data_IF_571738161572
#
_entry.id   IF_571738161572
#
_cell.length_a   1.000
_cell.length_b   1.000
_cell.length_c   1.000
_cell.angle_alpha   90.00
_cell.angle_beta   90.00
_cell.angle_gamma   90.00
#
_symmetry.space_group_name_H-M   'P 1'
#
loop_
_entity.id
_entity.type
_entity.pdbx_description
1 polymer ?
#
# COMPACT_ATOMS: atom_id res chain seq x y z
N UNK A 1 -8.14 2.10 13.97
CA UNK A 1 -7.76 2.53 12.87
C UNK A 1 -6.19 2.24 12.79
N UNK A 2 -6.00 3.05 11.59
CA UNK A 2 -4.38 2.92 11.16
C UNK A 2 -3.61 3.70 12.77
N UNK A 3 -2.18 3.34 12.81
CA UNK A 3 -1.26 4.31 13.71
C UNK A 3 -0.94 5.28 13.22
N UNK A 4 -0.31 5.90 14.13
CA UNK A 4 -0.08 7.79 13.74
C UNK A 4 1.02 7.49 12.88
N UNK A 5 2.06 6.06 13.39
CA UNK A 5 3.24 6.09 12.86
C UNK A 5 3.26 4.58 11.71
N UNK A 6 3.89 4.86 10.40
CA UNK A 6 3.34 3.70 9.15
C UNK A 6 4.59 3.71 8.39
N UNK A 7 4.54 1.83 8.25
CA UNK A 7 5.53 1.51 7.59
C UNK A 7 5.87 0.49 6.85
N UNK A 8 6.68 -0.29 5.94
CA UNK A 8 6.19 -0.85 4.53
C UNK A 8 7.45 -1.97 5.42
N UNK A 9 7.43 -3.35 4.64
CA UNK A 9 8.62 -4.11 4.29
C UNK A 9 9.84 -3.41 3.77
N UNK A 10 11.10 -3.96 3.91
CA UNK A 10 12.37 -3.37 3.14
C UNK A 10 11.75 -3.70 1.37
N UNK A 11 11.45 -4.37 1.28
CA UNK A 11 11.03 -4.92 -0.03
C UNK A 11 10.09 -4.46 -0.67
N UNK A 12 8.97 -4.18 -0.35
CA UNK A 12 7.81 -3.34 -0.73
C UNK A 12 8.51 -2.07 -1.03
N UNK A 13 9.14 -1.37 0.13
CA UNK A 13 9.54 -0.02 -0.18
C UNK A 13 10.57 0.24 -1.24
N UNK A 14 11.99 -1.09 -1.26
CA UNK A 14 12.99 -0.69 -2.57
C UNK A 14 11.93 -1.00 -3.76
N UNK A 15 10.76 -1.84 -4.15
CA UNK A 15 9.81 -1.64 -5.07
C UNK A 15 9.22 -0.21 -5.65
N UNK A 16 9.10 0.71 -4.33
CA UNK A 16 8.51 2.01 -4.50
C UNK A 16 9.43 2.69 -4.76
N UNK A 17 10.79 3.09 -4.75
CA UNK A 17 12.19 3.68 -4.76
C UNK A 17 12.31 3.49 -5.99
N UNK A 18 12.54 2.34 -6.65
CA UNK A 18 12.27 1.89 -8.44
C UNK A 18 11.55 2.50 -9.29
N UNK A 19 10.42 2.44 -8.78
CA UNK A 19 9.12 2.61 -9.28
C UNK A 19 9.38 4.28 -9.74
N UNK A 20 10.08 5.33 -8.21
CA UNK A 20 9.97 6.42 -8.39
C UNK A 20 10.65 7.05 -9.44
N UNK A 21 11.83 5.59 -9.32
CA UNK A 21 13.08 6.13 -10.24
C UNK A 21 12.88 6.22 -12.28
N UNK A 22 11.72 5.20 -12.73
CA UNK A 22 11.25 5.32 -13.55
C UNK A 22 9.61 6.09 -13.69
N UNK A 23 9.54 6.59 -12.92
CA UNK A 23 7.73 7.27 -13.62
C UNK A 23 8.35 8.67 -12.17
N UNK A 24 9.31 8.64 -11.68
CA UNK A 24 8.99 10.08 -11.05
C UNK A 24 7.52 10.24 -9.46
N UNK A 25 7.13 9.21 -9.62
CA UNK A 25 5.72 9.20 -8.84
C UNK A 25 6.63 8.74 -7.24
N UNK A 26 5.93 9.70 -6.02
CA UNK A 26 6.87 9.43 -4.92
C UNK A 26 6.35 8.46 -4.27
N UNK A 27 7.29 7.49 -3.43
CA UNK A 27 6.26 6.65 -2.62
C UNK A 27 5.17 6.56 -2.08
N UNK A 28 4.60 7.57 -0.99
CA UNK A 28 3.78 7.85 -0.98
C UNK A 28 2.44 7.92 -1.67
N UNK A 29 2.44 8.67 -2.82
CA UNK A 29 1.75 8.68 -3.64
C UNK A 29 1.35 7.29 -4.79
N UNK A 30 2.68 6.53 -4.81
CA UNK A 30 2.51 5.16 -5.40
C UNK A 30 1.97 4.13 -4.24
N UNK A 31 2.17 3.88 -3.14
CA UNK A 31 1.30 3.05 -2.28
C UNK A 31 0.15 3.33 -1.97
N UNK A 32 -0.18 4.79 -2.12
CA UNK A 32 -1.66 5.05 -2.17
C UNK A 32 -2.37 4.25 -3.19
N UNK A 33 -1.83 4.47 -4.51
CA UNK A 33 -2.87 3.84 -5.97
C UNK A 33 -2.37 2.15 -5.86
N UNK A 34 -1.32 1.80 -5.16
CA UNK A 34 -0.92 0.28 -5.16
C UNK A 34 -2.33 -0.36 -4.53
N UNK A 35 -2.40 0.17 -3.27
CA UNK A 35 -3.64 -0.01 -2.26
C UNK A 35 -4.82 -0.17 -3.05
N UNK A 36 -5.15 0.90 -3.75
CA UNK A 36 -6.46 0.80 -4.05
C UNK A 36 -6.89 -0.19 -5.30
N UNK A 37 -5.41 -0.43 -5.89
CA UNK A 37 -5.96 -1.61 -7.39
C UNK A 37 -5.70 -2.57 -6.45
N UNK A 38 -5.49 -3.17 -5.75
CA UNK A 38 -4.91 -3.83 -4.93
C UNK A 38 -6.69 -4.82 -4.08
N UNK A 39 -7.05 -3.60 -3.63
CA UNK A 39 -8.28 -3.21 -3.30
C UNK A 39 -9.45 -4.06 -4.22
N UNK A 40 -9.11 -3.57 -5.80
CA UNK A 40 -9.93 -4.01 -6.59
C UNK A 40 -9.97 -5.05 -7.04
N UNK A 41 -9.07 -5.80 -6.56
CA UNK A 41 -8.36 -7.67 -7.21
C UNK A 41 -9.27 -7.89 -6.27
N UNK A 42 -8.83 -9.51 -6.09
CA UNK A 42 -9.52 -10.73 -5.21
C UNK A 42 -8.58 -10.52 -4.29
N UNK A 43 -7.60 -10.38 -4.16
CA UNK A 43 -6.50 -10.22 -2.85
C UNK A 43 -7.11 -9.53 -1.65
N UNK A 44 -6.94 -10.90 -0.29
CA UNK A 44 -7.49 -10.47 0.65
C UNK A 44 -6.36 -10.44 1.79
N UNK A 45 -5.80 -9.82 2.85
CA UNK A 45 -4.95 -10.22 3.86
C UNK A 45 -5.39 -11.11 4.96
N UNK A 46 -5.17 -11.85 5.52
CA UNK A 46 -5.28 -12.43 6.36
C UNK A 46 -4.71 -13.12 7.44
N UNK A 47 -5.44 -12.73 8.47
CA UNK A 47 -4.45 -12.69 10.17
C UNK A 47 -4.02 -13.95 10.33
N UNK A 48 -2.63 -14.36 10.56
CA UNK A 48 -1.68 -15.48 10.50
C UNK A 48 -1.12 -16.25 9.42
N UNK A 49 -1.35 -15.40 8.18
CA UNK A 49 -0.26 -15.45 7.33
C UNK A 49 0.67 -14.91 7.73
N UNK A 50 1.82 -15.62 7.06
CA UNK A 50 3.27 -15.32 6.93
C UNK A 50 3.32 -13.95 6.59
N UNK A 51 3.01 -13.07 7.59
CA UNK A 51 2.96 -11.36 7.39
C UNK A 51 4.37 -10.97 7.47
N UNK A 52 4.95 -10.13 6.27
CA UNK A 52 6.75 -9.63 5.77
C UNK A 52 6.32 -8.86 7.15
N UNK A 53 7.79 -8.84 7.72
CA UNK A 53 8.39 -8.14 8.84
C UNK A 53 8.45 -6.43 8.06
N UNK A 54 7.28 -5.36 8.40
CA UNK A 54 7.72 -3.99 8.32
C UNK A 54 8.74 -3.32 8.99
N UNK A 55 9.85 -3.25 8.16
CA UNK A 55 10.93 -3.49 8.63
C UNK A 55 11.97 -2.11 7.59
N UNK A 56 10.88 -1.70 6.74
CA UNK A 56 11.65 -0.89 6.06
C UNK A 56 12.10 0.65 6.70
N UNK A 57 12.87 1.34 5.88
CA UNK A 57 13.27 3.07 6.97
C UNK A 57 12.49 3.97 6.63
N UNK A 58 11.33 3.68 5.89
CA UNK A 58 10.52 5.17 5.75
C UNK A 58 9.38 4.79 6.75
N UNK A 59 9.67 5.23 7.97
CA UNK A 59 8.19 5.30 8.98
C UNK A 59 8.14 6.80 9.00
N UNK A 60 6.72 6.87 8.50
CA UNK A 60 6.51 8.32 8.08
C UNK A 60 4.66 8.65 9.18
N UNK A 61 4.65 9.60 9.39
CA UNK A 61 3.24 9.43 9.77
C UNK A 61 1.91 9.14 8.63
N UNK A 62 0.93 8.60 9.23
CA UNK A 62 -0.33 8.05 8.43
C UNK A 62 -0.89 9.10 7.38
N UNK A 63 -0.73 10.55 7.74
CA UNK A 63 -1.09 11.42 6.92
C UNK A 63 -0.16 12.23 5.56
N UNK A 64 0.74 11.92 5.95
CA UNK A 64 2.34 11.78 4.91
C UNK A 64 1.79 10.71 3.39
N UNK A 65 1.81 9.38 4.20
CA UNK A 65 1.45 8.24 3.35
C UNK A 65 0.24 8.05 3.04
N UNK A 66 -0.91 8.39 3.57
CA UNK A 66 -2.60 8.41 3.14
C UNK A 66 -2.66 9.70 2.47
N UNK A 67 -2.63 10.89 3.23
CA UNK A 67 -3.21 11.86 2.27
C UNK A 67 -4.58 12.35 2.47
N UNK A 68 -5.29 13.07 1.50
CA UNK A 68 -6.76 13.12 1.56
C UNK A 68 -7.03 11.76 1.05
N UNK A 69 -6.37 10.65 1.24
CA UNK A 69 -7.29 9.05 1.13
C UNK A 69 -7.42 8.46 2.42
N UNK A 70 -6.90 9.16 3.13
CA UNK A 70 -6.50 8.77 4.77
C UNK A 70 -8.36 8.21 5.46
N UNK A 71 -9.23 8.85 5.26
CA UNK A 71 -10.44 8.51 5.47
C UNK A 71 -11.25 7.21 4.95
N UNK A 72 -10.91 7.42 3.19
CA UNK A 72 -11.42 6.29 2.63
C UNK A 72 -10.54 5.15 2.53
N UNK A 73 -9.54 5.07 3.18
CA UNK A 73 -8.06 3.55 3.23
C UNK A 73 -8.56 3.24 4.26
N UNK A 74 -9.14 4.02 5.42
CA UNK A 74 -9.41 3.39 6.88
C UNK A 74 -10.92 2.33 6.56
N UNK A 75 -11.97 3.58 5.93
CA UNK A 75 -13.18 2.74 5.75
C UNK A 75 -13.26 1.36 5.10
N UNK A 76 -12.30 1.70 3.66
CA UNK A 76 -12.40 0.21 2.74
C UNK A 76 -11.39 -1.14 3.84
N UNK A 77 -10.39 -0.46 4.89
CA UNK A 77 -10.23 -1.45 5.44
C UNK A 77 -10.65 -2.23 6.53
N UNK A 78 -12.14 -0.88 7.25
CA UNK A 78 -12.91 -1.65 8.10
C UNK A 78 -14.05 -2.50 7.42
N UNK A 79 -14.39 -2.13 6.12
CA UNK A 79 -15.21 -2.55 5.29
C UNK A 79 -14.83 -4.11 5.02
N UNK A 80 -13.71 -3.72 4.48
CA UNK A 80 -13.10 -5.58 3.94
C UNK A 80 -13.16 -6.35 5.41
N UNK A 81 -12.28 -6.29 6.33
CA UNK A 81 -12.23 -6.71 7.34
C UNK A 81 -12.76 -6.07 8.82
N UNK A 82 -14.36 -6.24 8.61
CA UNK A 82 -15.00 -6.01 9.96
C UNK A 82 -14.66 -6.73 11.51
N UNK A 83 -13.87 -7.75 11.22
CA UNK A 83 -13.72 -8.54 12.33
C UNK A 83 -11.97 -8.27 12.90
N UNK A 84 -11.38 -7.62 11.96
CA UNK A 84 -10.36 -7.44 12.37
C UNK A 84 -9.80 -6.62 13.48
N UNK A 85 -8.59 -6.88 14.69
CA UNK A 85 -8.28 -6.31 15.31
C UNK A 85 -7.51 -5.24 14.93
N UNK A 86 -7.72 -3.92 15.68
CA UNK A 86 -6.83 -2.30 15.45
C UNK A 86 -5.46 -2.89 14.79
N UNK A 87 -4.87 -3.20 15.87
CA UNK A 87 -3.22 -3.67 15.74
C UNK A 87 -3.26 -4.44 14.34
N UNK A 88 -3.83 -5.21 13.61
CA UNK A 88 -3.78 -5.98 12.31
C UNK A 88 -3.85 -4.82 11.26
N UNK A 89 -4.51 -3.85 11.46
CA UNK A 89 -4.94 -3.01 9.90
C UNK A 89 -3.86 -2.87 9.61
N UNK A 90 -2.26 -2.21 10.19
CA UNK A 90 -1.00 -1.85 9.74
C UNK A 90 -0.89 -2.83 8.60
N UNK A 91 -0.86 -4.17 9.44
CA UNK A 91 -0.49 -5.48 8.53
C UNK A 91 -1.17 -5.21 6.91
N UNK A 92 -2.23 -5.41 7.01
CA UNK A 92 -3.22 -5.79 6.28
C UNK A 92 -3.71 -4.47 5.01
N UNK A 93 -3.36 -3.00 5.10
CA UNK A 93 -2.86 -2.42 4.37
C UNK A 93 -1.48 -2.06 4.05
N UNK A 94 -0.12 -2.65 4.74
CA UNK A 94 1.08 -3.00 4.14
C UNK A 94 0.70 -4.21 3.03
N UNK A 95 -0.23 -5.36 3.05
CA UNK A 95 -0.23 -6.19 2.45
C UNK A 95 -0.87 -5.81 1.47
N UNK A 96 -2.12 -5.31 0.85
CA UNK A 96 -2.80 -4.81 -0.04
C UNK A 96 -1.32 -3.70 -1.15
N UNK A 97 -0.95 -3.16 0.04
CA UNK A 97 0.29 -2.25 -1.25
C UNK A 97 1.62 -3.12 -1.57
N UNK A 98 1.23 -3.91 -1.16
CA UNK A 98 2.71 -4.91 -1.98
C UNK A 98 1.89 -6.00 -2.81
N UNK A 99 0.77 -5.76 -2.57
CA UNK A 99 0.21 -7.18 -3.81
C UNK A 99 -0.21 -6.36 -5.02
N UNK A 100 -0.16 -4.82 -4.80
CA UNK A 100 -0.50 -3.91 -5.63
C UNK A 100 0.73 -3.35 -6.46
N UNK A 101 1.94 -3.10 -5.61
CA UNK A 101 2.74 -2.85 -6.35
C UNK A 101 3.30 -4.38 -7.24
N UNK A 102 3.25 -5.30 -6.65
CA UNK A 102 3.79 -6.33 -7.58
C UNK A 102 2.94 -6.16 -9.17
N UNK A 103 1.69 -5.79 -9.49
CA UNK A 103 1.37 -5.46 -10.31
C UNK A 103 1.95 -4.59 -11.27
N UNK A 104 1.96 -3.32 -10.68
CA UNK A 104 2.45 -2.07 -11.04
C UNK A 104 4.19 -1.85 -11.04
N UNK A 105 4.92 -3.15 -11.01
CA UNK A 105 6.25 -2.28 -10.71
C UNK A 105 7.13 -2.46 -12.23
N UNK A 106 6.19 -3.14 -13.43
CA UNK A 106 6.90 -3.22 -14.45
C UNK A 106 6.80 -1.68 -15.31
N UNK A 107 5.89 -1.11 -15.09
CA UNK A 107 5.62 0.39 -15.40
C UNK A 107 6.88 1.43 -15.38
N UNK A 108 7.22 1.94 -16.29
CA UNK A 108 8.10 2.63 -16.55
C UNK A 108 7.67 3.87 -16.89
N UNK A 109 6.78 4.37 -17.17
CA UNK A 109 6.34 6.12 -17.47
C UNK A 109 5.52 6.13 -16.42
N UNK A 110 5.16 7.23 -16.38
CA UNK A 110 3.69 8.14 -15.26
C UNK A 110 2.35 7.70 -16.41
N UNK A 111 2.21 7.14 -17.64
CA UNK A 111 1.37 7.09 -18.53
C UNK A 111 0.87 5.80 -18.37
N UNK A 112 2.10 4.45 -18.32
CA UNK A 112 1.99 3.60 -18.59
C UNK A 112 1.73 3.06 -16.83
N UNK A 113 1.82 3.38 -15.79
CA UNK A 113 1.31 3.41 -14.40
C UNK A 113 -0.18 3.78 -14.72
N UNK A 114 -0.59 4.79 -14.92
CA UNK A 114 -1.59 5.35 -14.53
C UNK A 114 -2.63 4.44 -15.45
N UNK A 115 -2.38 4.07 -16.69
CA UNK A 115 -3.02 3.10 -17.49
C UNK A 115 -3.20 1.76 -16.81
N UNK A 116 -2.14 1.42 -16.18
CA UNK A 116 -2.37 0.31 -15.46
C UNK A 116 -3.01 0.21 -14.22
N UNK A 117 -3.23 1.35 -13.44
CA UNK A 117 -4.17 1.91 -12.63
C UNK A 117 -5.97 1.13 -12.59
N UNK A 118 -6.37 1.95 -13.99
CA UNK A 118 -7.55 2.22 -14.27
C UNK A 118 -7.98 0.89 -15.37
N UNK A 119 -7.25 0.12 -15.13
CA UNK A 119 -7.23 -1.18 -15.88
C UNK A 119 -8.34 -2.30 -15.26
#
# INVERSE_FOLDING_TARGET
MLPNRMQLSRQTEDQLKKLKGYTGITPNIAARLAFFRSVESEFRYSPGHEAKKLDGSMVLDKITWLGETLQTTELVLKMLYPQMAQKDMIKAWAAHVEDGISALRNYRSVKDFVCGVYR
#
